data_IF_728350133828
#
_entry.id   IF_728350133828
#
_cell.length_a   1.000
_cell.length_b   1.000
_cell.length_c   1.000
_cell.angle_alpha   90.00
_cell.angle_beta   90.00
_cell.angle_gamma   90.00
#
_symmetry.space_group_name_H-M   'P 1'
#
loop_
_entity.id
_entity.type
_entity.pdbx_description
1 polymer ?
#
# COMPACT_ATOMS: atom_id res chain seq x y z
N UNK A 1 8.06 6.52 10.46
CA UNK A 1 9.03 6.26 9.10
C UNK A 1 9.92 7.48 9.16
N UNK A 2 10.02 8.40 9.94
CA UNK A 2 10.91 9.51 10.48
C UNK A 2 12.28 8.25 11.16
N UNK A 3 13.43 8.56 10.50
CA UNK A 3 14.65 7.68 11.12
C UNK A 3 15.11 6.00 10.45
N UNK A 4 13.98 6.09 9.56
CA UNK A 4 14.33 4.53 8.54
C UNK A 4 15.37 5.11 8.01
N UNK A 5 16.57 4.63 8.01
CA UNK A 5 17.94 5.20 7.14
C UNK A 5 17.67 5.48 5.57
N UNK A 6 16.88 4.62 4.99
CA UNK A 6 16.47 4.77 3.49
C UNK A 6 15.40 5.63 3.04
N UNK A 7 14.16 5.82 4.14
CA UNK A 7 12.90 6.45 3.41
C UNK A 7 13.40 7.38 3.34
N UNK A 8 13.90 9.20 3.66
CA UNK A 8 13.99 10.03 3.36
C UNK A 8 14.74 10.29 1.87
N UNK A 9 15.63 9.07 1.19
CA UNK A 9 16.22 9.49 -0.48
C UNK A 9 15.22 8.65 -0.78
N UNK A 10 14.39 7.28 -0.71
CA UNK A 10 13.16 6.76 -1.21
C UNK A 10 12.18 7.74 -1.81
N UNK A 11 11.72 8.46 -0.32
CA UNK A 11 10.90 9.29 -0.84
C UNK A 11 10.62 10.88 -1.31
N UNK A 12 11.69 11.34 -1.14
CA UNK A 12 12.55 12.50 -1.95
C UNK A 12 12.47 12.19 -3.17
N UNK A 13 12.98 10.65 -3.47
CA UNK A 13 13.31 10.50 -5.47
C UNK A 13 11.82 10.57 -5.99
N UNK A 14 11.10 9.74 -5.40
CA UNK A 14 9.65 9.58 -5.81
C UNK A 14 8.74 11.14 -5.99
N UNK A 15 8.95 12.15 -4.48
CA UNK A 15 8.43 13.51 -5.08
C UNK A 15 9.25 14.11 -6.11
N UNK A 16 10.29 13.78 -6.48
CA UNK A 16 10.84 14.36 -7.62
C UNK A 16 9.87 13.45 -8.83
N UNK A 17 9.94 12.41 -8.92
CA UNK A 17 8.84 12.17 -10.35
C UNK A 17 7.64 12.90 -10.25
N UNK A 18 7.05 12.48 -8.89
CA UNK A 18 5.63 13.29 -9.75
C UNK A 18 5.67 14.48 -9.75
N UNK A 19 6.73 15.56 -8.90
CA UNK A 19 6.81 16.28 -9.43
C UNK A 19 7.05 17.22 -11.17
N UNK A 20 7.24 15.96 -11.82
CA UNK A 20 7.94 15.77 -12.84
C UNK A 20 6.52 15.64 -14.17
N UNK A 21 5.98 14.97 -13.67
CA UNK A 21 4.64 13.90 -14.37
C UNK A 21 3.45 15.13 -14.35
N UNK A 22 2.83 15.44 -15.75
CA UNK A 22 2.02 16.16 -15.97
C UNK A 22 0.86 16.08 -14.99
N UNK A 23 -0.03 15.21 -14.49
CA UNK A 23 -1.32 14.00 -13.89
C UNK A 23 -1.09 14.94 -13.03
N UNK A 24 -0.06 13.98 -12.19
CA UNK A 24 0.18 14.41 -10.75
C UNK A 24 0.27 15.63 -10.48
N UNK A 25 0.79 16.92 -11.16
CA UNK A 25 0.84 18.55 -11.15
C UNK A 25 -0.44 18.71 -11.18
N UNK A 26 -1.25 18.16 -12.39
CA UNK A 26 -2.69 18.85 -12.60
C UNK A 26 -3.57 18.49 -10.98
N UNK A 27 -3.70 17.11 -11.08
CA UNK A 27 -4.67 16.91 -9.64
C UNK A 27 -4.33 17.39 -8.40
N UNK A 28 -2.50 17.43 -8.24
CA UNK A 28 -2.55 18.73 -6.72
C UNK A 28 -2.76 20.10 -7.16
N UNK A 29 -2.98 20.73 -8.21
CA UNK A 29 -3.39 21.99 -8.43
C UNK A 29 -5.01 22.32 -8.09
N UNK A 30 -5.84 20.97 -9.16
CA UNK A 30 -6.82 20.53 -9.22
C UNK A 30 -7.06 20.58 -7.19
N UNK A 31 -6.72 19.97 -6.77
CA UNK A 31 -7.09 19.71 -5.00
C UNK A 31 -7.26 21.36 -4.83
N UNK A 32 -6.36 22.25 -4.92
CA UNK A 32 -6.27 23.29 -4.20
C UNK A 32 -7.43 24.30 -4.97
N UNK A 33 -7.98 24.17 -6.24
CA UNK A 33 -8.49 25.10 -6.98
C UNK A 33 -10.16 24.62 -6.45
N UNK A 34 -10.50 23.23 -6.43
CA UNK A 34 -11.79 23.11 -5.62
C UNK A 34 -11.71 22.92 -4.59
N UNK A 35 -10.96 22.51 -3.64
CA UNK A 35 -10.87 22.94 -2.15
C UNK A 35 -11.26 24.77 -1.85
N UNK A 36 -10.83 25.75 -2.56
CA UNK A 36 -10.45 26.72 -2.14
C UNK A 36 -11.34 28.10 -2.64
N UNK A 37 -11.71 27.73 -4.55
CA UNK A 37 -12.11 28.24 -5.00
C UNK A 37 -13.60 27.95 -5.42
N UNK A 38 -13.58 26.51 -5.11
CA UNK A 38 -15.45 26.10 -5.53
C UNK A 38 -15.58 25.81 -6.94
N UNK A 39 -14.68 26.11 -7.57
CA UNK A 39 -15.46 26.07 -9.52
C UNK A 39 -15.20 24.60 -9.90
N UNK A 40 -16.56 24.76 -10.50
CA UNK A 40 -17.07 23.19 -10.95
C UNK A 40 -15.45 22.94 -12.05
N UNK A 41 -15.06 22.07 -12.49
CA UNK A 41 -13.55 21.59 -13.60
C UNK A 41 -14.65 21.23 -14.53
N UNK A 42 -15.57 20.69 -14.66
CA UNK A 42 -16.15 20.22 -15.66
C UNK A 42 -16.25 21.05 -16.94
N UNK A 43 -15.69 20.93 -17.81
CA UNK A 43 -15.77 21.76 -19.16
C UNK A 43 -16.80 21.55 -20.19
N UNK A 44 -16.83 20.03 -20.37
CA UNK A 44 -18.15 19.60 -21.16
C UNK A 44 -17.86 18.40 -21.53
N UNK A 45 -18.73 17.64 -22.56
CA UNK A 45 -18.33 16.00 -22.91
C UNK A 45 -18.95 16.21 -24.65
N UNK A 46 -18.47 14.94 -24.70
CA UNK A 46 -18.31 14.28 -26.33
C UNK A 46 -18.96 13.18 -26.26
N UNK A 47 -20.11 13.28 -27.40
CA UNK A 47 -20.41 11.75 -27.51
C UNK A 47 -19.94 10.90 -28.36
N UNK A 48 -19.11 10.07 -27.98
CA UNK A 48 -18.30 9.00 -28.70
C UNK A 48 -18.95 7.74 -28.33
N UNK A 49 -18.89 6.28 -29.60
CA UNK A 49 -19.13 5.08 -29.38
C UNK A 49 -20.03 4.91 -28.32
N UNK A 50 -21.02 5.83 -28.55
CA UNK A 50 -22.62 5.74 -27.50
C UNK A 50 -22.27 5.87 -26.45
N UNK A 51 -21.08 6.45 -26.04
CA UNK A 51 -20.51 6.85 -24.39
C UNK A 51 -20.26 8.42 -24.16
N UNK A 52 -20.99 9.09 -23.34
CA UNK A 52 -19.87 10.59 -23.45
C UNK A 52 -19.09 10.64 -22.37
N UNK A 53 -18.34 10.89 -22.95
CA UNK A 53 -16.72 10.84 -22.51
C UNK A 53 -17.08 12.65 -21.77
N UNK A 54 -16.47 12.74 -20.76
CA UNK A 54 -16.39 14.07 -19.93
C UNK A 54 -14.78 14.56 -19.84
N UNK A 55 -14.69 15.81 -20.01
CA UNK A 55 -13.04 16.35 -20.62
C UNK A 55 -13.09 17.68 -18.94
N UNK A 56 -11.94 17.74 -18.33
CA UNK A 56 -12.00 19.21 -17.32
C UNK A 56 -11.71 20.18 -18.31
N UNK A 57 -12.27 21.33 -17.37
CA UNK A 57 -12.31 22.65 -18.39
C UNK A 57 -11.20 23.38 -18.06
N UNK A 58 -10.41 23.87 -18.84
CA UNK A 58 -9.16 24.85 -18.43
C UNK A 58 -10.15 25.82 -17.72
N UNK A 59 -9.53 26.74 -17.00
CA UNK A 59 -9.51 28.12 -16.13
C UNK A 59 -8.11 28.88 -16.27
N UNK A 60 -8.53 30.10 -15.71
CA UNK A 60 -7.29 30.94 -15.51
C UNK A 60 -6.84 30.11 -14.17
N UNK A 61 -6.51 29.50 -13.16
CA UNK A 61 -7.14 28.82 -11.96
C UNK A 61 -6.29 27.39 -12.37
N UNK A 62 -6.89 26.87 -13.64
CA UNK A 62 -6.23 25.63 -14.25
C UNK A 62 -6.02 25.48 -15.57
N UNK A 63 -4.92 26.28 -15.97
CA UNK A 63 -4.58 26.31 -17.65
C UNK A 63 -4.93 25.37 -18.29
N UNK A 64 -3.64 24.18 -17.64
CA UNK A 64 -2.87 23.30 -18.24
C UNK A 64 -3.88 21.62 -17.70
N UNK A 65 -5.03 21.40 -18.54
CA UNK A 65 -6.16 20.05 -18.07
C UNK A 65 -5.54 19.42 -19.18
N UNK A 66 -5.96 18.09 -18.48
CA UNK A 66 -5.03 16.51 -19.17
C UNK A 66 -6.10 16.46 -20.42
N UNK A 67 -5.85 15.86 -21.25
CA UNK A 67 -6.20 15.76 -22.49
C UNK A 67 -7.04 14.70 -23.06
N UNK A 68 -6.84 13.41 -22.34
CA UNK A 68 -7.87 12.34 -21.57
C UNK A 68 -9.13 12.74 -20.53
N UNK A 69 -10.41 12.16 -21.70
CA UNK A 69 -10.82 11.98 -20.32
C UNK A 69 -11.00 12.14 -19.16
N UNK A 70 -12.02 12.28 -18.15
CA UNK A 70 -12.08 12.46 -16.87
C UNK A 70 -11.52 11.34 -15.94
N UNK A 71 -12.48 10.16 -16.40
CA UNK A 71 -12.35 8.85 -16.08
C UNK A 71 -10.73 8.30 -16.12
N UNK A 72 -10.62 8.68 -17.47
CA UNK A 72 -9.21 7.96 -17.75
C UNK A 72 -7.91 8.37 -16.85
N UNK A 73 -8.02 10.10 -16.85
CA UNK A 73 -7.09 10.73 -16.20
C UNK A 73 -7.03 10.25 -14.41
N UNK A 74 -8.46 10.31 -14.21
CA UNK A 74 -8.31 9.62 -12.57
C UNK A 74 -8.21 8.36 -12.74
N UNK A 75 -8.47 7.21 -13.34
CA UNK A 75 -7.57 6.08 -13.06
C UNK A 75 -6.47 6.08 -13.64
N UNK A 76 -5.86 6.83 -14.58
CA UNK A 76 -4.03 6.77 -14.71
C UNK A 76 -3.23 7.32 -13.27
N UNK A 77 -4.00 8.59 -12.67
CA UNK A 77 -3.32 9.01 -11.42
C UNK A 77 -3.47 8.30 -10.11
N UNK A 78 -4.78 7.41 -10.22
CA UNK A 78 -5.30 6.75 -9.20
C UNK A 78 -3.79 5.38 -9.20
N UNK A 79 -3.84 5.16 -10.66
CA UNK A 79 -2.96 3.98 -10.93
C UNK A 79 -1.26 4.44 -10.55
N UNK A 80 -0.97 5.53 -10.82
CA UNK A 80 0.46 5.79 -10.52
C UNK A 80 0.59 6.03 -8.65
N UNK A 81 -0.62 6.48 -8.15
CA UNK A 81 -0.25 6.01 -6.60
C UNK A 81 -0.41 4.82 -6.00
N UNK A 82 -1.31 4.15 -6.44
CA UNK A 82 -0.89 2.64 -6.09
C UNK A 82 -0.34 1.63 -6.61
N UNK A 83 0.93 2.34 -7.28
CA UNK A 83 2.04 2.27 -7.75
C UNK A 83 3.37 2.33 -6.62
N UNK A 84 3.29 3.83 -6.52
CA UNK A 84 3.91 4.47 -5.27
C UNK A 84 3.73 3.31 -3.82
N UNK A 85 2.67 3.47 -3.26
CA UNK A 85 2.36 2.79 -2.56
C UNK A 85 2.72 1.03 -2.38
N UNK A 86 2.06 0.39 -3.62
CA UNK A 86 2.87 -0.99 -3.55
C UNK A 86 4.48 -1.07 -3.58
N UNK A 87 5.62 -0.09 -3.90
CA UNK A 87 6.82 0.09 -4.10
C UNK A 87 7.30 0.07 -2.39
N UNK A 88 6.30 0.90 -1.82
CA UNK A 88 7.10 1.12 -0.42
C UNK A 88 6.33 -0.18 0.35
N UNK A 89 5.51 -0.57 0.23
CA UNK A 89 5.30 -1.78 0.58
C UNK A 89 6.44 -2.98 0.28
N UNK A 90 7.09 -3.38 -0.64
CA UNK A 90 8.03 -3.93 -1.52
C UNK A 90 9.54 -3.63 -0.92
N UNK A 91 9.63 -1.99 -0.26
CA UNK A 91 10.70 -1.50 0.33
C UNK A 91 10.40 -1.65 1.97
N UNK A 92 9.52 -1.15 2.37
CA UNK A 92 9.50 -0.92 3.77
C UNK A 92 8.25 -2.14 4.10
N UNK A 93 8.16 -3.02 3.58
CA UNK A 93 6.95 -3.85 4.06
C UNK A 93 7.09 -4.75 5.28
N UNK A 94 8.10 -5.16 5.85
CA UNK A 94 8.51 -5.33 7.41
C UNK A 94 8.64 -4.28 8.44
N UNK A 95 8.54 -2.81 7.75
CA UNK A 95 8.05 -1.63 8.74
C UNK A 95 6.57 -1.46 9.01
N UNK A 96 5.85 -1.77 8.09
CA UNK A 96 4.33 -1.27 7.53
C UNK A 96 2.92 -2.22 7.65
N UNK A 97 3.91 -3.61 7.55
CA UNK A 97 2.93 -4.75 7.34
C UNK A 97 3.30 -6.01 8.40
N UNK A 98 2.85 -6.22 9.10
CA UNK A 98 2.51 -7.19 9.79
C UNK A 98 2.89 -8.41 8.96
N UNK A 99 1.92 -8.69 8.43
CA UNK A 99 2.56 -10.15 7.62
C UNK A 99 4.12 -10.43 6.73
N UNK A 100 4.60 -8.85 6.73
CA UNK A 100 6.07 -9.27 6.47
C UNK A 100 7.29 -8.72 8.17
N UNK A 101 6.52 -8.51 8.63
CA UNK A 101 7.39 -8.06 10.01
C UNK A 101 7.80 -9.12 10.77
N UNK A 102 6.04 -10.19 11.08
CA UNK A 102 5.79 -11.69 11.96
C UNK A 102 6.23 -12.58 11.34
N UNK A 103 7.76 -12.73 11.02
CA UNK A 103 8.24 -13.72 10.31
C UNK A 103 9.21 -13.99 10.81
N UNK A 104 9.71 -15.51 10.51
CA UNK A 104 11.15 -15.93 11.44
C UNK A 104 12.44 -15.70 10.58
N UNK A 105 12.38 -15.39 9.31
CA UNK A 105 13.45 -14.58 8.84
C UNK A 105 13.49 -13.41 9.08
N UNK A 106 12.71 -12.72 9.24
CA UNK A 106 12.52 -10.67 9.80
C UNK A 106 12.84 -11.01 11.08
N UNK A 107 12.84 -11.65 11.96
CA UNK A 107 12.68 -11.61 13.23
C UNK A 107 14.41 -12.07 13.57
N UNK A 108 14.87 -13.49 12.63
CA UNK A 108 16.57 -13.38 12.82
C UNK A 108 17.41 -12.47 12.56
N UNK A 109 17.18 -11.56 11.22
CA UNK A 109 17.85 -10.21 10.71
C UNK A 109 18.36 -9.39 11.81
N UNK A 110 16.85 -9.43 12.75
CA UNK A 110 16.73 -8.62 13.93
C UNK A 110 17.34 -9.41 14.95
N UNK A 111 18.17 -10.15 15.24
CA UNK A 111 18.74 -11.13 16.02
C UNK A 111 17.51 -11.27 17.44
N UNK A 112 16.75 -11.47 17.39
CA UNK A 112 15.45 -11.13 17.72
C UNK A 112 14.71 -13.07 17.76
N UNK A 113 13.73 -13.70 19.16
CA UNK A 113 13.65 -14.91 18.83
C UNK A 113 11.89 -14.60 18.90
N UNK A 114 11.19 -15.62 18.95
CA UNK A 114 9.65 -15.92 18.59
C UNK A 114 8.95 -14.68 19.91
N UNK A 115 9.98 -15.33 21.09
CA UNK A 115 9.04 -15.05 22.19
C UNK A 115 9.36 -13.42 22.30
N UNK A 116 10.38 -12.81 21.28
CA UNK A 116 10.15 -11.51 21.42
C UNK A 116 9.16 -11.12 20.97
N UNK A 117 8.59 -11.35 19.99
CA UNK A 117 7.72 -10.96 18.83
C UNK A 117 6.57 -11.25 19.94
N UNK A 118 6.16 -12.47 20.69
CA UNK A 118 4.91 -12.26 21.77
C UNK A 118 4.88 -11.44 22.44
N UNK A 119 5.90 -10.92 23.25
CA UNK A 119 6.52 -9.79 23.65
C UNK A 119 5.88 -8.59 23.70
N UNK A 120 6.40 -7.85 22.17
CA UNK A 120 6.07 -7.10 21.32
C UNK A 120 4.83 -7.28 21.14
N UNK A 121 3.92 -7.81 21.14
CA UNK A 121 2.44 -7.91 21.14
C UNK A 121 1.89 -7.85 22.01
N UNK A 122 2.38 -7.38 23.44
CA UNK A 122 1.92 -7.65 24.69
C UNK A 122 1.41 -8.82 25.28
N UNK A 123 2.17 -9.77 24.65
CA UNK A 123 1.82 -11.68 24.67
C UNK A 123 2.87 -11.73 26.20
N UNK A 124 2.40 -12.80 27.35
CA UNK A 124 3.89 -13.58 27.88
C UNK A 124 4.63 -14.19 27.11
N UNK A 125 5.86 -14.18 27.26
CA UNK A 125 6.90 -15.13 26.69
C UNK A 125 6.36 -16.74 27.03
N UNK A 126 6.47 -17.66 25.56
CA UNK A 126 6.21 -18.84 25.39
C UNK A 126 4.41 -18.95 25.60
N UNK A 127 3.58 -17.41 25.11
CA UNK A 127 2.41 -17.82 24.99
C UNK A 127 1.53 -18.81 23.95
N UNK A 128 2.48 -18.49 22.95
CA UNK A 128 2.51 -19.73 21.30
C UNK A 128 3.11 -21.14 21.63
N UNK A 129 4.00 -21.20 22.54
CA UNK A 129 4.51 -22.61 22.66
C UNK A 129 3.29 -23.44 23.09
N UNK A 130 2.84 -24.56 22.57
CA UNK A 130 2.07 -25.47 22.89
C UNK A 130 2.93 -26.82 23.32
N UNK A 131 4.68 -26.52 23.10
CA UNK A 131 5.04 -28.04 23.14
C UNK A 131 5.55 -28.34 22.36
N UNK A 132 5.03 -28.60 20.73
CA UNK A 132 5.38 -29.50 19.77
C UNK A 132 6.48 -28.45 18.86
N UNK A 133 7.64 -28.68 18.96
CA UNK A 133 8.48 -28.49 17.14
C UNK A 133 8.33 -28.00 16.54
N UNK A 134 7.11 -28.87 16.33
CA UNK A 134 6.81 -28.78 14.46
C UNK A 134 5.50 -27.69 14.08
N UNK A 135 4.96 -27.11 15.83
CA UNK A 135 4.24 -26.19 15.34
C UNK A 135 4.52 -24.58 15.57
N UNK A 136 6.27 -24.55 14.76
CA UNK A 136 7.13 -22.94 14.93
C UNK A 136 6.17 -22.39 13.98
N UNK A 137 6.00 -22.91 12.82
CA UNK A 137 5.68 -21.99 11.71
C UNK A 137 4.41 -21.58 12.25
N UNK A 138 3.22 -22.91 12.69
CA UNK A 138 2.24 -22.42 13.38
C UNK A 138 2.14 -20.94 14.31
N UNK A 139 2.53 -21.11 15.11
CA UNK A 139 3.20 -19.94 16.19
C UNK A 139 3.07 -18.97 15.64
N UNK A 140 4.01 -18.53 14.32
CA UNK A 140 4.30 -17.32 13.56
C UNK A 140 2.88 -17.06 12.57
N UNK A 141 2.10 -17.63 12.44
CA UNK A 141 0.90 -17.31 11.61
C UNK A 141 0.12 -16.70 12.68
N UNK A 142 -0.02 -17.67 13.98
CA UNK A 142 -0.55 -17.17 14.51
C UNK A 142 -0.64 -15.67 15.25
N UNK A 143 0.64 -15.20 15.63
CA UNK A 143 1.03 -13.99 15.79
C UNK A 143 0.99 -12.80 14.47
N UNK A 144 1.38 -13.25 13.40
CA UNK A 144 1.27 -12.70 12.07
C UNK A 144 -0.71 -12.14 12.19
N UNK A 145 -1.01 -12.96 12.49
CA UNK A 145 -2.74 -12.79 12.59
C UNK A 145 -3.21 -12.16 13.51
N UNK A 146 -2.89 -11.92 14.84
CA UNK A 146 -2.90 -10.92 15.95
C UNK A 146 -3.20 -9.43 15.60
N UNK A 147 -2.26 -8.80 14.31
CA UNK A 147 -2.26 -7.91 13.52
C UNK A 147 -2.55 -7.53 12.49
N UNK A 148 -2.91 -6.67 12.36
CA UNK A 148 -3.33 -6.12 10.85
C UNK A 148 -2.24 -6.12 9.91
N UNK A 149 -2.31 -7.09 8.89
CA UNK A 149 -1.50 -6.71 7.22
C UNK A 149 -1.83 -5.86 6.06
N UNK A 150 -1.49 -6.39 5.37
CA UNK A 150 -2.32 -4.81 4.26
C UNK A 150 -3.42 -5.58 3.61
N UNK A 151 -4.16 -4.47 4.48
CA UNK A 151 -5.89 -4.47 3.77
C UNK A 151 -6.22 -4.13 2.46
N UNK A 152 -4.81 -3.69 1.68
CA UNK A 152 -5.45 -2.77 0.26
C UNK A 152 -4.78 -4.08 -0.86
N UNK A 153 -4.38 -4.83 -0.58
CA UNK A 153 -3.76 -6.28 -1.53
C UNK A 153 -4.63 -6.18 -2.58
N UNK A 154 -6.11 -6.12 -2.61
CA UNK A 154 -7.02 -6.29 -3.73
C UNK A 154 -7.26 -5.15 -4.52
N UNK A 155 -6.58 -4.03 -3.96
CA UNK A 155 -6.10 -2.59 -4.92
C UNK A 155 -5.64 -3.14 -5.75
N UNK A 156 -4.16 -3.55 -5.71
CA UNK A 156 -2.69 -3.74 -6.32
C UNK A 156 -3.00 -5.00 -6.87
N UNK A 157 -3.83 -5.68 -7.01
CA UNK A 157 -4.37 -6.85 -7.76
C UNK A 157 -4.94 -6.07 -8.68
N UNK A 158 -6.26 -5.42 -8.32
CA UNK A 158 -7.04 -4.91 -9.62
C UNK A 158 -6.23 -4.08 -10.36
N UNK A 159 -5.77 -3.11 -9.61
CA UNK A 159 -4.83 -2.00 -10.93
C UNK A 159 -3.50 -2.71 -11.10
N UNK A 160 -2.69 -3.26 -11.14
CA UNK A 160 -1.74 -3.21 -11.46
C UNK A 160 -1.67 -4.52 -11.40
N UNK A 161 -2.02 -5.94 -11.56
CA UNK A 161 -2.36 -7.05 -11.43
C UNK A 161 -0.73 -7.77 -10.71
N UNK A 162 -0.62 -7.13 -9.44
CA UNK A 162 0.77 -7.50 -8.72
C UNK A 162 -0.43 -7.72 -7.47
N UNK A 163 0.87 -8.76 -6.77
CA UNK A 163 -0.04 -8.60 -4.92
C UNK A 163 1.65 -8.77 -4.46
N UNK A 164 1.27 -7.83 -3.36
CA UNK A 164 2.14 -8.24 -2.09
C UNK A 164 2.43 -9.56 -1.41
N UNK A 165 3.56 -10.08 -1.59
CA UNK A 165 3.87 -11.16 -0.85
C UNK A 165 2.93 -10.99 0.32
N UNK A 166 1.96 -11.99 0.96
CA UNK A 166 1.65 -12.28 2.03
C UNK A 166 2.57 -13.99 2.50
N UNK A 167 2.33 -14.63 3.99
CA UNK A 167 2.55 -15.64 4.10
C UNK A 167 1.70 -16.21 3.98
N UNK A 168 1.93 -17.29 3.42
CA UNK A 168 0.74 -18.50 2.83
C UNK A 168 0.14 -19.17 4.22
N UNK A 169 -1.23 -19.24 4.56
CA UNK A 169 -1.92 -19.74 5.54
C UNK A 169 -1.99 -21.45 5.62
N UNK A 170 -1.02 -21.57 6.87
CA UNK A 170 -1.18 -22.85 6.79
C UNK A 170 -2.30 -23.80 6.93
N UNK A 171 -2.41 -25.45 6.71
CA UNK A 171 -3.69 -26.58 6.91
C UNK A 171 -3.47 -26.06 8.24
N UNK A 172 -5.24 -26.37 9.15
CA UNK A 172 -5.36 -26.14 10.19
C UNK A 172 -4.38 -27.28 10.72
N UNK A 173 -3.57 -26.77 12.17
CA UNK A 173 -2.69 -27.71 12.69
C UNK A 173 -3.25 -28.80 13.33
N UNK A 174 -2.66 -29.76 13.14
CA UNK A 174 -3.39 -31.23 13.81
C UNK A 174 -1.91 -32.13 14.85
N UNK A 175 -2.04 -31.74 15.76
CA UNK A 175 -1.27 -32.18 17.01
C UNK A 175 -0.94 -33.86 16.67
N UNK A 176 0.66 -33.70 16.24
CA UNK A 176 0.78 -35.12 16.65
C UNK A 176 0.33 -35.79 17.99
N UNK A 177 -0.15 -36.93 18.19
CA UNK A 177 -0.19 -37.04 19.23
C UNK A 177 0.62 -37.52 19.85
N UNK A 178 0.31 -37.20 21.45
CA UNK A 178 1.54 -37.47 22.69
C UNK A 178 1.61 -38.91 22.97
#
# INVERSE_FOLDING_TARGET
MKGHDDFDGWYKQHQEIMKTDKLSKFFNNFRRVSQHIGVSPYGGGEFSDNKILHYFGSSKDLPDVPKEDIITSCNNYFTSVVELIYDAYLIFGASIDAQQYFTSSNFVTLGKTIEDAEEELGLPRGWTDIGDPDAEEYRWEALRNTTTGCEINHIFEQYLNKIIACSDKLPPYVPKNS
#
